data_IF_900350846256
#
_entry.id   IF_900350846256
#
_cell.length_a   1.000
_cell.length_b   1.000
_cell.length_c   1.000
_cell.angle_alpha   90.00
_cell.angle_beta   90.00
_cell.angle_gamma   90.00
#
_symmetry.space_group_name_H-M   'P 1'
#
loop_
_entity.id
_entity.type
_entity.pdbx_description
1 polymer ?
#
# COMPACT_ATOMS: atom_id res chain seq x y z
N UNK A 1 -25.92 -20.43 3.35
CA UNK A 1 -26.47 -20.63 2.12
C UNK A 1 -25.26 -21.38 1.40
N UNK A 2 -23.95 -21.00 1.31
CA UNK A 2 -22.72 -21.75 0.82
C UNK A 2 -23.09 -23.91 1.40
N UNK A 3 -23.28 -23.92 2.54
CA UNK A 3 -23.52 -25.48 3.34
C UNK A 3 -24.34 -26.05 2.27
N UNK A 4 -25.21 -25.41 1.65
CA UNK A 4 -26.29 -26.48 0.90
C UNK A 4 -25.98 -27.27 -0.46
N UNK A 5 -24.58 -26.92 -1.14
CA UNK A 5 -24.41 -27.02 -2.37
C UNK A 5 -22.75 -27.35 -2.64
N UNK A 6 -22.37 -27.68 -1.63
CA UNK A 6 -20.76 -27.88 -0.82
C UNK A 6 -20.74 -29.39 -1.18
N UNK A 7 -20.25 -30.41 -1.90
CA UNK A 7 -20.57 -31.42 -1.58
C UNK A 7 -19.29 -32.19 -0.56
N UNK A 8 -19.70 -32.92 0.15
CA UNK A 8 -19.14 -33.67 1.32
C UNK A 8 -17.68 -34.32 1.31
N UNK A 9 -17.63 -34.67 -0.60
CA UNK A 9 -16.65 -35.54 -0.81
C UNK A 9 -16.58 -34.72 -1.92
N UNK A 10 -14.68 -34.72 -1.77
CA UNK A 10 -14.16 -33.64 -2.94
C UNK A 10 -14.36 -32.23 -3.08
N UNK A 11 -14.55 -31.75 -1.94
CA UNK A 11 -14.57 -30.51 -1.50
C UNK A 11 -13.83 -29.08 -2.03
N UNK A 12 -12.85 -29.85 -1.96
CA UNK A 12 -11.63 -28.97 -2.49
C UNK A 12 -11.36 -28.70 -4.37
N UNK A 13 -11.69 -29.84 -4.80
CA UNK A 13 -12.35 -29.64 -6.44
C UNK A 13 -12.60 -28.62 -6.62
N UNK A 14 -14.29 -28.67 -5.76
CA UNK A 14 -15.72 -28.32 -6.06
C UNK A 14 -15.04 -26.61 -5.97
N UNK A 15 -14.49 -26.33 -4.86
CA UNK A 15 -14.34 -24.95 -4.56
C UNK A 15 -13.47 -24.13 -5.52
N UNK A 16 -12.29 -24.78 -6.15
CA UNK A 16 -11.31 -24.69 -7.18
C UNK A 16 -12.11 -24.73 -8.26
N UNK A 17 -13.39 -25.39 -8.38
CA UNK A 17 -13.83 -24.96 -10.04
C UNK A 17 -14.65 -23.89 -9.64
N UNK A 18 -15.50 -23.49 -8.55
CA UNK A 18 -15.95 -22.44 -8.96
C UNK A 18 -14.93 -21.25 -9.10
N UNK A 19 -13.70 -21.36 -8.04
CA UNK A 19 -12.71 -20.04 -8.03
C UNK A 19 -12.53 -19.89 -9.72
N UNK A 20 -12.58 -21.12 -10.45
CA UNK A 20 -11.57 -21.10 -11.60
C UNK A 20 -12.60 -20.49 -12.88
N UNK A 21 -14.04 -20.72 -12.37
CA UNK A 21 -15.30 -20.35 -13.20
C UNK A 21 -15.09 -18.43 -13.13
N UNK A 22 -14.78 -18.52 -11.92
CA UNK A 22 -15.23 -17.01 -11.61
C UNK A 22 -13.87 -15.92 -12.21
N UNK A 23 -12.52 -16.59 -12.22
CA UNK A 23 -11.34 -15.99 -12.31
C UNK A 23 -11.16 -16.08 -14.13
N UNK A 24 -11.91 -17.32 -15.23
CA UNK A 24 -11.63 -16.90 -16.28
C UNK A 24 -12.53 -17.05 -16.78
N UNK A 25 -14.16 -17.32 -16.36
CA UNK A 25 -15.18 -17.51 -17.43
C UNK A 25 -16.34 -16.19 -17.02
N UNK A 26 -16.70 -16.60 -15.31
CA UNK A 26 -17.45 -15.64 -15.01
C UNK A 26 -17.00 -14.28 -14.71
N UNK A 27 -16.03 -13.52 -15.61
CA UNK A 27 -15.41 -12.46 -14.76
C UNK A 27 -16.31 -11.09 -14.53
N UNK A 28 -15.79 -9.97 -14.16
CA UNK A 28 -16.23 -8.76 -13.80
C UNK A 28 -16.50 -8.06 -14.79
N UNK A 29 -15.44 -8.25 -15.80
CA UNK A 29 -15.74 -7.33 -17.65
C UNK A 29 -15.51 -8.80 -18.52
N UNK A 30 -16.58 -8.55 -19.43
CA UNK A 30 -17.32 -9.32 -20.29
C UNK A 30 -16.83 -10.88 -20.19
N UNK A 31 -17.92 -11.11 -19.20
CA UNK A 31 -18.09 -12.66 -19.00
C UNK A 31 -18.42 -13.50 -19.99
N UNK A 32 -17.63 -14.83 -20.51
CA UNK A 32 -17.60 -15.76 -21.01
C UNK A 32 -18.99 -17.12 -20.70
N UNK A 33 -20.13 -15.96 -21.00
CA UNK A 33 -21.32 -16.74 -20.95
C UNK A 33 -21.36 -18.09 -20.99
N UNK A 34 -21.44 -18.25 -23.04
CA UNK A 34 -21.94 -18.86 -24.20
C UNK A 34 -20.61 -20.26 -23.70
N UNK A 35 -19.77 -20.13 -22.85
CA UNK A 35 -18.79 -21.13 -22.68
C UNK A 35 -18.73 -21.75 -21.10
N UNK A 36 -19.51 -21.13 -20.81
CA UNK A 36 -19.49 -21.80 -18.67
C UNK A 36 -20.34 -22.62 -18.79
N UNK A 37 -19.38 -23.92 -18.05
CA UNK A 37 -19.88 -25.02 -17.71
C UNK A 37 -21.65 -25.01 -16.89
N UNK A 38 -21.95 -23.83 -16.46
CA UNK A 38 -23.14 -24.13 -15.32
C UNK A 38 -24.21 -22.93 -16.03
N UNK A 39 -23.95 -22.25 -17.28
CA UNK A 39 -24.63 -21.56 -18.06
C UNK A 39 -26.31 -21.97 -17.67
N UNK A 40 -26.83 -23.30 -17.35
CA UNK A 40 -28.00 -23.52 -17.79
C UNK A 40 -28.45 -23.11 -16.33
N UNK A 41 -28.15 -23.44 -15.11
CA UNK A 41 -28.35 -23.07 -14.03
C UNK A 41 -27.56 -21.39 -13.69
N UNK A 42 -27.20 -20.66 -14.61
CA UNK A 42 -27.16 -19.31 -14.45
C UNK A 42 -28.41 -18.22 -14.73
N UNK A 43 -29.13 -17.87 -13.31
CA UNK A 43 -30.42 -17.34 -13.20
C UNK A 43 -30.05 -15.49 -13.75
N UNK A 44 -29.04 -15.24 -13.83
CA UNK A 44 -28.42 -13.97 -13.96
C UNK A 44 -28.25 -13.87 -16.22
N UNK A 45 -27.82 -14.72 -16.14
CA UNK A 45 -27.42 -15.02 -17.83
C UNK A 45 -29.32 -15.37 -18.17
N UNK A 46 -30.27 -15.57 -18.01
CA UNK A 46 -31.67 -15.81 -18.10
C UNK A 46 -32.33 -14.82 -17.86
N UNK A 47 -32.14 -13.91 -17.61
CA UNK A 47 -32.52 -12.38 -16.86
C UNK A 47 -31.95 -11.28 -17.65
N UNK A 48 -30.66 -11.60 -18.92
CA UNK A 48 -29.81 -10.63 -19.52
C UNK A 48 -29.36 -9.52 -18.83
N UNK A 49 -29.23 -10.11 -17.29
CA UNK A 49 -28.55 -9.13 -16.44
C UNK A 49 -27.03 -9.53 -15.46
N UNK A 50 -26.37 -9.85 -16.58
CA UNK A 50 -24.41 -10.46 -16.01
C UNK A 50 -23.67 -8.91 -15.95
N UNK A 51 -24.46 -7.86 -16.92
CA UNK A 51 -23.56 -6.67 -16.84
C UNK A 51 -23.97 -6.17 -15.51
N UNK A 52 -24.95 -6.40 -15.16
CA UNK A 52 -25.45 -5.60 -14.10
C UNK A 52 -25.07 -5.67 -12.49
N UNK A 53 -24.24 -7.13 -12.30
CA UNK A 53 -23.55 -7.92 -11.62
C UNK A 53 -22.20 -8.49 -11.43
N UNK A 54 -21.36 -8.16 -10.14
CA UNK A 54 -22.25 -7.66 -8.66
C UNK A 54 -22.74 -6.02 -9.60
N UNK A 55 -23.66 -5.67 -8.32
CA UNK A 55 -24.45 -3.81 -8.16
C UNK A 55 -23.25 -3.60 -7.62
N UNK A 56 -21.85 -2.32 -8.48
CA UNK A 56 -21.20 -1.70 -8.44
C UNK A 56 -21.55 -1.01 -7.17
N UNK A 57 -20.75 -1.36 -6.24
CA UNK A 57 -20.74 -0.51 -4.86
C UNK A 57 -20.19 1.11 -4.88
N UNK A 58 -21.41 1.83 -4.50
CA UNK A 58 -20.64 3.64 -4.59
C UNK A 58 -19.59 3.35 -4.09
N UNK A 59 -18.46 4.09 -5.03
CA UNK A 59 -16.99 4.61 -4.28
C UNK A 59 -17.52 5.62 -3.31
N UNK A 60 -17.27 5.22 -2.05
CA UNK A 60 -16.96 5.85 -0.68
C UNK A 60 -16.11 6.89 -1.06
N UNK A 61 -16.10 8.49 -0.54
CA UNK A 61 -15.23 8.88 -0.40
C UNK A 61 -14.30 8.68 0.47
N UNK A 62 -13.05 8.78 0.14
CA UNK A 62 -12.26 8.30 1.12
C UNK A 62 -11.53 9.02 2.37
N UNK A 63 -11.19 9.35 3.34
CA UNK A 63 -10.59 9.98 3.80
C UNK A 63 -9.40 10.39 3.75
N UNK A 64 -9.10 11.39 3.61
CA UNK A 64 -7.57 12.46 2.97
C UNK A 64 -6.89 12.25 4.61
N UNK A 65 -5.90 11.59 4.57
CA UNK A 65 -4.91 11.96 5.88
C UNK A 65 -3.64 12.31 5.28
N UNK A 66 -2.84 14.33 5.86
CA UNK A 66 -1.87 14.42 5.60
C UNK A 66 -0.32 13.74 6.82
N UNK A 67 0.43 13.77 6.15
CA UNK A 67 1.76 13.64 7.24
C UNK A 67 3.04 13.99 6.24
N UNK A 68 3.77 14.17 7.06
CA UNK A 68 5.28 14.23 6.73
C UNK A 68 5.96 13.09 6.51
N UNK A 69 7.18 12.88 5.48
CA UNK A 69 8.12 11.96 5.84
C UNK A 69 9.57 13.15 5.88
N UNK A 70 10.70 12.57 6.04
CA UNK A 70 12.26 13.07 6.13
C UNK A 70 13.14 12.41 5.44
N UNK A 71 13.92 13.00 4.43
CA UNK A 71 14.87 12.73 3.36
C UNK A 71 15.80 12.94 4.32
N UNK A 72 16.49 12.45 5.08
CA UNK A 72 17.72 13.03 6.05
C UNK A 72 19.17 11.73 4.92
N UNK A 73 20.13 12.95 4.38
CA UNK A 73 20.77 12.56 4.37
C UNK A 73 22.18 13.06 4.51
N UNK A 74 23.29 12.07 5.11
CA UNK A 74 24.66 12.39 5.60
C UNK A 74 25.63 12.63 4.48
N UNK A 75 26.84 13.12 5.16
CA UNK A 75 27.98 13.10 4.40
C UNK A 75 28.58 12.52 3.03
N UNK A 76 28.22 11.23 3.55
CA UNK A 76 28.40 9.98 2.97
C UNK A 76 27.53 9.62 2.25
N UNK A 77 26.52 10.30 1.29
CA UNK A 77 25.50 10.28 0.67
C UNK A 77 24.23 8.82 0.68
N UNK A 78 24.76 8.70 2.26
CA UNK A 78 22.98 7.87 2.96
C UNK A 78 22.72 8.50 3.67
N UNK A 79 21.06 7.19 3.43
CA UNK A 79 20.16 7.99 4.12
C UNK A 79 19.96 7.58 5.49
N UNK A 80 18.71 8.37 5.79
CA UNK A 80 18.34 7.29 7.65
C UNK A 80 17.11 6.86 6.90
N UNK A 81 17.22 5.24 6.95
CA UNK A 81 16.02 4.53 7.35
C UNK A 81 15.87 4.48 9.18
N UNK A 82 14.45 3.80 9.19
CA UNK A 82 13.93 3.05 10.42
C UNK A 82 13.26 1.84 9.92
N UNK A 83 13.12 0.89 10.91
CA UNK A 83 11.71 -0.06 11.00
C UNK A 83 10.45 0.70 11.86
N UNK A 84 9.49 0.41 11.01
CA UNK A 84 8.10 0.66 11.41
C UNK A 84 8.22 -0.11 12.74
N UNK A 85 7.18 -0.34 13.61
CA UNK A 85 7.03 -1.06 15.21
C UNK A 85 6.06 -2.21 14.78
N UNK A 86 5.97 -3.65 14.97
CA UNK A 86 5.46 -5.04 14.97
C UNK A 86 4.02 -4.31 14.61
N UNK A 87 3.25 -3.26 15.14
CA UNK A 87 1.87 -2.88 14.73
C UNK A 87 1.34 -1.99 13.90
N UNK A 88 0.12 -2.29 13.36
CA UNK A 88 -0.78 -0.86 12.74
C UNK A 88 -0.01 -0.92 11.32
N UNK A 89 -0.33 0.03 10.60
CA UNK A 89 0.25 -0.07 8.76
C UNK A 89 1.02 0.07 8.42
N UNK A 90 1.84 -0.95 7.98
CA UNK A 90 3.17 -1.32 7.34
C UNK A 90 4.39 -1.92 8.33
N UNK A 91 3.33 -2.45 9.46
CA UNK A 91 4.27 -2.93 10.94
C UNK A 91 5.47 -3.79 9.86
N UNK A 92 6.41 -3.73 10.61
CA UNK A 92 7.57 -4.17 10.44
C UNK A 92 8.54 -3.85 9.55
N UNK A 93 7.66 -2.91 8.54
CA UNK A 93 8.50 -2.59 6.55
C UNK A 93 9.36 -1.19 7.54
N UNK A 94 10.72 -1.57 6.45
CA UNK A 94 11.51 -0.11 6.34
C UNK A 94 10.80 0.99 6.02
N UNK A 95 10.94 2.33 6.89
CA UNK A 95 10.49 3.51 5.87
C UNK A 95 11.65 4.14 6.30
N UNK A 96 10.84 5.77 5.29
CA UNK A 96 11.64 6.84 5.90
C UNK A 96 11.58 7.78 6.53
N UNK A 97 11.89 8.03 7.84
CA UNK A 97 11.17 8.73 9.05
C UNK A 97 9.88 9.42 8.59
N UNK A 98 8.69 8.86 8.63
CA UNK A 98 7.26 9.50 8.72
C UNK A 98 6.40 9.93 9.68
N UNK A 99 5.80 11.08 9.77
CA UNK A 99 5.07 11.15 11.26
C UNK A 99 3.38 11.67 10.72
N UNK A 100 2.91 11.88 11.44
CA UNK A 100 1.38 12.35 11.46
C UNK A 100 -0.05 11.82 10.78
N UNK A 101 0.26 10.17 10.25
CA UNK A 101 -0.25 9.39 9.47
C UNK A 101 -0.97 8.44 9.39
N UNK A 102 -0.32 7.81 10.48
CA UNK A 102 -0.44 6.50 11.37
C UNK A 102 -0.34 6.90 12.86
N UNK A 103 -1.20 5.76 13.36
CA UNK A 103 -1.33 6.14 15.25
C UNK A 103 0.20 5.12 15.45
N UNK A 104 1.21 5.32 14.90
CA UNK A 104 2.79 4.90 15.44
C UNK A 104 3.28 6.18 16.61
N UNK A 105 3.79 5.35 17.96
CA UNK A 105 3.74 5.87 19.15
C UNK A 105 5.35 6.48 18.51
N UNK A 106 5.20 8.21 19.05
CA UNK A 106 6.42 8.43 18.82
C UNK A 106 7.34 8.55 20.04
N UNK A 107 8.35 7.93 19.73
CA UNK A 107 9.83 7.72 20.56
C UNK A 107 10.35 9.35 20.88
N UNK A 108 11.82 8.83 21.54
CA UNK A 108 12.61 10.07 22.22
C UNK A 108 13.77 10.12 20.32
N UNK A 109 13.90 9.34 19.88
CA UNK A 109 14.70 9.45 18.28
C UNK A 109 13.63 9.91 17.74
N UNK A 110 12.17 9.89 17.41
CA UNK A 110 11.38 10.29 16.81
C UNK A 110 11.17 11.81 16.86
N UNK A 111 11.43 12.46 17.94
CA UNK A 111 11.06 13.86 18.56
C UNK A 111 12.48 13.89 18.25
N UNK A 112 13.63 13.97 18.25
CA UNK A 112 15.14 14.24 17.41
C UNK A 112 14.61 14.66 16.35
N UNK A 113 13.93 13.71 15.66
CA UNK A 113 13.77 14.28 13.71
C UNK A 113 13.06 14.76 13.53
N UNK A 114 11.74 15.21 14.30
CA UNK A 114 10.58 16.23 14.56
C UNK A 114 11.34 17.53 14.51
N UNK A 115 12.24 17.21 15.77
CA UNK A 115 13.42 19.10 16.11
C UNK A 115 14.21 19.39 15.15
N UNK A 116 14.61 18.60 14.08
CA UNK A 116 15.80 19.08 13.29
C UNK A 116 15.12 20.26 12.98
N UNK A 117 16.40 21.32 13.09
CA UNK A 117 16.42 22.91 12.81
C UNK A 117 16.90 22.46 11.20
N UNK A 118 16.38 23.95 10.68
CA UNK A 118 17.15 23.52 9.03
C UNK A 118 16.76 22.49 8.25
N UNK A 119 15.57 21.68 8.46
CA UNK A 119 15.34 20.85 7.63
C UNK A 119 14.29 21.58 6.15
N UNK A 120 14.48 21.65 5.16
CA UNK A 120 14.13 22.22 4.19
C UNK A 120 12.49 21.58 3.15
N UNK A 121 11.39 22.25 3.30
CA UNK A 121 10.64 21.78 3.07
C UNK A 121 10.31 21.95 1.37
N UNK A 122 10.32 20.53 0.63
CA UNK A 122 10.27 20.52 -0.58
C UNK A 122 9.25 20.95 -1.59
N UNK A 123 8.63 21.63 -2.47
CA UNK A 123 7.71 21.70 -3.13
C UNK A 123 7.01 20.48 -3.73
N UNK A 124 7.24 19.28 -3.59
CA UNK A 124 7.56 18.30 -3.55
C UNK A 124 6.29 17.30 -2.50
N UNK A 125 5.16 16.80 -3.11
CA UNK A 125 4.49 16.08 -2.33
C UNK A 125 4.36 14.01 -2.77
N UNK A 126 3.91 13.30 -2.35
CA UNK A 126 3.76 11.86 -2.38
C UNK A 126 2.37 11.57 -2.28
N UNK A 127 1.45 11.19 -3.26
CA UNK A 127 0.31 10.54 -2.89
C UNK A 127 0.03 9.25 -3.33
N UNK A 128 -0.22 8.17 -2.50
CA UNK A 128 -0.73 7.15 -1.84
C UNK A 128 -2.19 6.59 -1.55
N UNK A 129 -2.71 5.52 -2.15
CA UNK A 129 -4.04 4.98 -2.14
C UNK A 129 -4.18 4.15 -1.62
N UNK A 130 -4.56 4.08 -0.07
CA UNK A 130 -4.88 2.89 0.62
C UNK A 130 -6.28 2.43 0.26
N UNK A 131 -6.84 0.86 1.32
CA UNK A 131 -7.69 0.40 0.77
C UNK A 131 -8.81 1.42 1.59
N UNK A 132 -8.34 2.23 2.30
CA UNK A 132 -9.37 2.65 3.48
C UNK A 132 -9.57 4.30 3.34
N UNK A 133 -8.26 4.61 2.85
CA UNK A 133 -7.92 6.34 3.09
C UNK A 133 -7.05 6.78 2.13
N UNK A 134 -6.81 7.87 1.68
CA UNK A 134 -6.20 8.37 0.72
C UNK A 134 -4.49 9.38 1.47
N UNK A 135 -3.18 9.00 1.05
CA UNK A 135 -2.50 9.51 1.93
C UNK A 135 -1.63 10.60 1.02
N UNK A 136 -1.97 11.66 1.48
CA UNK A 136 -0.21 12.77 0.89
C UNK A 136 0.70 13.06 2.28
N UNK A 137 1.90 12.71 1.76
CA UNK A 137 3.15 13.33 2.61
C UNK A 137 4.17 14.13 1.91
N UNK A 138 4.29 14.99 3.11
CA UNK A 138 4.78 16.46 2.70
C UNK A 138 6.15 15.70 3.05
N UNK A 139 7.14 16.50 1.67
CA UNK A 139 8.83 15.77 1.94
C UNK A 139 9.77 17.09 2.57
N UNK A 140 10.19 16.98 3.64
CA UNK A 140 11.37 17.55 4.07
C UNK A 140 12.46 16.81 4.00
N UNK A 141 13.80 17.74 3.61
CA UNK A 141 15.07 17.27 3.27
C UNK A 141 16.10 17.86 4.39
N UNK A 142 16.61 17.25 4.95
CA UNK A 142 17.82 17.41 5.25
C UNK A 142 19.54 16.74 4.53
N UNK A 143 20.58 17.82 4.63
CA UNK A 143 21.65 17.67 3.58
C UNK A 143 23.03 17.47 4.89
N UNK A 144 23.50 17.03 4.57
CA UNK A 144 24.75 16.48 5.27
C UNK A 144 24.46 16.79 7.17
N UNK A 145 23.78 15.91 7.75
CA UNK A 145 23.48 15.47 8.40
C UNK A 145 24.26 14.77 9.28
N UNK A 146 25.12 14.91 10.28
CA UNK A 146 26.31 14.19 11.32
C UNK A 146 25.43 12.84 12.02
N UNK A 147 26.10 11.66 11.72
CA UNK A 147 25.44 10.54 11.86
C UNK A 147 25.24 9.84 13.86
N UNK A 148 25.84 11.14 13.83
CA UNK A 148 26.24 10.75 15.70
C UNK A 148 24.92 10.76 16.38
N UNK A 149 24.20 11.32 16.09
CA UNK A 149 22.56 11.59 16.81
C UNK A 149 21.45 11.13 16.48
N UNK A 150 21.08 10.42 15.53
CA UNK A 150 19.82 9.83 15.27
C UNK A 150 20.09 8.44 15.16
N UNK A 151 19.37 7.62 16.09
CA UNK A 151 18.76 6.09 15.64
C UNK A 151 18.13 5.51 14.29
N UNK A 152 18.50 4.36 13.28
CA UNK A 152 18.21 3.63 12.67
C UNK A 152 19.20 3.07 11.70
N UNK A 153 18.95 2.82 10.78
CA UNK A 153 19.79 2.24 9.70
C UNK A 153 20.07 3.55 8.64
N UNK A 154 21.64 3.51 8.40
CA UNK A 154 22.18 5.22 7.11
C UNK A 154 22.50 3.79 6.03
N UNK A 155 21.62 3.71 4.76
CA UNK A 155 22.03 2.91 3.48
C UNK A 155 22.70 4.12 2.55
N UNK A 156 23.21 3.36 1.72
CA UNK A 156 23.50 4.27 0.22
C UNK A 156 22.42 4.20 -0.69
N UNK A 157 22.45 5.85 -1.10
CA UNK A 157 21.36 5.79 -2.36
C UNK A 157 20.88 5.12 -3.24
N UNK A 158 22.12 4.49 -3.53
CA UNK A 158 22.41 3.31 -4.68
C UNK A 158 21.83 2.23 -3.88
N UNK A 159 21.70 2.04 -2.79
CA UNK A 159 21.36 0.05 -2.31
C UNK A 159 19.87 0.51 -2.27
N UNK A 160 19.34 1.53 -1.98
CA UNK A 160 17.72 2.05 -1.67
C UNK A 160 16.79 0.98 -2.86
N UNK A 161 16.78 0.82 -3.76
CA UNK A 161 16.37 0.17 -4.84
C UNK A 161 16.26 -1.66 -4.40
N UNK A 162 17.09 -1.96 -3.90
CA UNK A 162 17.11 -3.91 -3.46
C UNK A 162 16.45 -3.59 -2.17
N UNK A 163 16.25 -2.42 -1.55
CA UNK A 163 15.66 -2.95 0.21
C UNK A 163 13.91 -3.03 -0.18
N UNK A 164 13.72 -4.04 0.49
CA UNK A 164 12.38 -4.40 0.71
C UNK A 164 11.57 -2.83 1.07
N UNK A 165 11.36 -2.11 0.64
CA UNK A 165 10.77 -0.95 0.66
C UNK A 165 9.04 -0.44 0.52
N UNK A 166 8.25 -1.02 0.82
CA UNK A 166 6.61 -0.62 0.45
C UNK A 166 6.92 0.84 -0.44
N UNK A 167 5.54 0.30 -1.13
CA UNK A 167 5.02 1.42 -2.24
C UNK A 167 5.40 2.51 -2.36
N UNK A 168 4.50 2.49 -0.58
CA UNK A 168 4.62 4.46 -0.35
C UNK A 168 6.10 5.10 -0.68
N UNK A 169 6.97 4.25 0.01
CA UNK A 169 8.49 4.86 0.34
C UNK A 169 9.27 4.44 -0.91
N UNK A 170 9.03 3.60 -1.89
CA UNK A 170 9.26 3.74 -3.02
C UNK A 170 8.89 4.79 -4.35
N UNK A 171 7.87 5.63 -3.60
CA UNK A 171 7.21 6.92 -4.46
C UNK A 171 8.33 7.78 -3.50
N UNK A 172 8.15 7.87 -2.57
CA UNK A 172 9.18 9.02 -1.58
C UNK A 172 10.76 9.21 -2.55
N UNK A 173 11.34 7.81 -2.55
CA UNK A 173 12.65 7.54 -3.22
C UNK A 173 12.99 8.59 -4.77
N UNK A 174 11.77 7.83 -5.26
CA UNK A 174 11.57 8.56 -6.97
C UNK A 174 11.31 9.93 -6.78
N UNK A 175 10.34 10.13 -6.41
CA UNK A 175 10.30 11.62 -5.98
C UNK A 175 11.29 12.78 -5.35
N UNK A 176 11.94 12.25 -4.75
CA UNK A 176 13.39 13.24 -4.36
C UNK A 176 14.26 13.06 -5.55
N UNK A 177 15.10 12.05 -5.61
CA UNK A 177 16.09 11.74 -6.84
C UNK A 177 15.07 12.13 -8.30
N UNK A 178 14.29 11.88 -8.80
CA UNK A 178 13.97 12.31 -9.69
C UNK A 178 13.94 13.88 -9.68
N UNK A 179 14.86 14.79 -10.18
CA UNK A 179 14.86 16.32 -10.01
C UNK A 179 13.39 16.40 -10.53
#
# INVERSE_FOLDING_TARGET
MQEKLTPELNNGDYIQALMDIGSLICTPKDPLCNSCPIEKFCNTKKKNAVNKIPKKIKKINKPIREGIVFWIKNTNNQVLLKRRGDDGLLAGMLEFPSYNWSKHRINENDKKILSLKNAKKLKKKVTHEFSHFKLILTIYEKNQFNKSNLDGMWVNISEIKNLGLPTLMKKVYQKVIEK
#
